data_IF_157408563109
#
_entry.id   IF_157408563109
#
_cell.length_a   1.000
_cell.length_b   1.000
_cell.length_c   1.000
_cell.angle_alpha   90.00
_cell.angle_beta   90.00
_cell.angle_gamma   90.00
#
_symmetry.space_group_name_H-M   'P 1'
#
loop_
_entity.id
_entity.type
_entity.pdbx_description
1 polymer ?
#
# COMPACT_ATOMS: atom_id res chain seq x y z
N UNK A 1 -4.28 66.35 -12.08
CA UNK A 1 -5.58 65.28 -13.02
C UNK A 1 -5.18 63.88 -11.74
N UNK A 2 -6.59 63.40 -11.37
CA UNK A 2 -6.86 62.07 -10.41
C UNK A 2 -8.05 61.84 -12.24
N UNK A 3 -8.00 60.28 -12.34
CA UNK A 3 -9.48 59.73 -11.52
C UNK A 3 -9.00 58.36 -11.00
N UNK A 4 -10.12 58.47 -9.56
CA UNK A 4 -11.15 57.90 -9.76
C UNK A 4 -11.42 56.06 -9.62
N UNK A 5 -11.37 55.65 -8.47
CA UNK A 5 -11.71 54.29 -7.82
C UNK A 5 -13.19 53.99 -7.76
N UNK A 6 -13.98 53.59 -8.98
CA UNK A 6 -15.03 52.85 -8.74
C UNK A 6 -15.01 51.69 -7.83
N UNK A 7 -15.76 52.01 -7.05
CA UNK A 7 -15.85 50.91 -5.92
C UNK A 7 -17.27 50.17 -6.82
N UNK A 8 -17.23 48.71 -6.88
CA UNK A 8 -18.28 47.87 -7.73
C UNK A 8 -18.47 46.56 -6.88
N UNK A 9 -19.36 46.48 -6.58
CA UNK A 9 -19.74 44.92 -5.80
C UNK A 9 -19.91 43.65 -7.31
N UNK A 10 -19.15 43.23 -7.04
CA UNK A 10 -19.91 41.70 -7.71
C UNK A 10 -19.75 40.81 -7.27
N UNK A 11 -21.10 40.57 -7.16
CA UNK A 11 -21.49 38.68 -6.94
C UNK A 11 -21.04 38.37 -7.84
N UNK A 12 -20.12 37.15 -8.23
CA UNK A 12 -19.75 36.20 -9.11
C UNK A 12 -19.65 34.82 -8.41
N UNK A 13 -20.64 34.09 -8.92
CA UNK A 13 -20.68 33.13 -9.00
C UNK A 13 -20.38 32.74 -10.71
N UNK A 14 -19.57 32.04 -10.99
CA UNK A 14 -19.72 30.85 -11.79
C UNK A 14 -18.73 29.62 -11.92
N UNK A 15 -19.61 28.52 -12.21
CA UNK A 15 -19.11 27.36 -12.90
C UNK A 15 -17.58 26.90 -12.78
N UNK A 16 -18.18 25.64 -12.17
CA UNK A 16 -17.18 24.29 -12.29
C UNK A 16 -16.21 24.64 -14.10
N UNK A 17 -14.98 25.60 -13.80
CA UNK A 17 -13.68 24.69 -14.77
C UNK A 17 -13.14 23.54 -14.70
N UNK A 18 -13.39 23.15 -15.20
CA UNK A 18 -12.32 21.53 -15.50
C UNK A 18 -11.19 21.83 -16.18
N UNK A 19 -10.05 21.77 -15.50
CA UNK A 19 -8.91 21.75 -16.26
C UNK A 19 -8.47 20.32 -16.96
N UNK A 20 -8.77 19.79 -18.00
CA UNK A 20 -8.68 18.65 -18.79
C UNK A 20 -6.65 18.77 -18.64
N UNK A 21 -6.03 18.12 -17.84
CA UNK A 21 -4.29 18.08 -18.35
C UNK A 21 -4.92 16.52 -18.49
N UNK A 22 -4.84 15.84 -19.31
CA UNK A 22 -3.69 14.58 -20.06
C UNK A 22 -2.21 14.95 -19.60
N UNK A 23 -1.78 14.01 -18.69
CA UNK A 23 -0.93 13.29 -18.99
C UNK A 23 -0.40 12.08 -19.23
N UNK A 24 0.22 11.75 -19.34
CA UNK A 24 0.72 9.99 -19.35
C UNK A 24 0.43 9.01 -18.10
N UNK A 25 0.33 7.98 -18.00
CA UNK A 25 0.07 7.04 -17.04
C UNK A 25 1.58 6.64 -16.06
N UNK A 26 1.16 7.10 -14.80
CA UNK A 26 2.17 6.52 -13.90
C UNK A 26 1.03 5.88 -13.02
N UNK A 27 0.64 4.43 -13.08
CA UNK A 27 0.44 3.92 -11.08
C UNK A 27 0.86 4.10 -10.36
N UNK A 28 1.22 5.45 -9.57
CA UNK A 28 1.13 6.26 -8.25
C UNK A 28 0.85 5.04 -7.40
N UNK A 29 1.05 4.00 -6.98
CA UNK A 29 0.21 3.31 -5.87
C UNK A 29 0.98 3.32 -4.49
N UNK A 30 0.48 4.11 -3.62
CA UNK A 30 0.71 4.47 -1.82
C UNK A 30 -0.18 4.57 -1.54
N UNK A 31 -0.56 3.34 -0.25
CA UNK A 31 -2.12 3.28 0.44
C UNK A 31 -1.59 3.89 2.06
N UNK A 32 -2.65 5.15 2.36
CA UNK A 32 -2.65 5.41 3.18
C UNK A 32 -3.36 4.26 3.54
N UNK A 33 -3.08 4.07 5.15
CA UNK A 33 -3.97 3.99 6.02
C UNK A 33 -4.49 4.42 6.90
N UNK A 34 -5.75 4.57 7.81
CA UNK A 34 -5.99 5.38 8.70
C UNK A 34 -5.68 5.57 10.51
N UNK A 35 -4.41 4.91 10.50
CA UNK A 35 -3.98 4.46 11.92
C UNK A 35 -2.49 5.54 12.00
N UNK A 36 -2.21 6.44 10.98
CA UNK A 36 -0.71 6.85 10.72
C UNK A 36 -0.82 8.50 11.34
N UNK A 37 -0.51 8.30 12.75
CA UNK A 37 -0.27 9.75 13.37
C UNK A 37 1.30 10.12 13.38
N UNK A 38 2.04 10.75 12.38
CA UNK A 38 3.35 11.68 12.17
C UNK A 38 3.35 12.44 13.20
N UNK A 39 4.07 12.55 14.14
CA UNK A 39 4.41 13.41 14.79
C UNK A 39 5.48 14.06 14.10
N UNK A 40 5.71 15.82 14.77
CA UNK A 40 6.22 16.36 13.25
C UNK A 40 7.27 16.46 13.34
N UNK A 41 8.23 16.22 12.34
CA UNK A 41 9.34 16.53 12.15
C UNK A 41 10.35 17.79 11.01
N UNK A 42 11.02 18.49 11.45
CA UNK A 42 11.18 19.73 10.49
C UNK A 42 12.07 19.60 9.56
N UNK A 43 12.23 20.27 8.46
CA UNK A 43 13.00 20.01 7.10
C UNK A 43 14.62 20.35 7.21
N UNK A 44 15.15 19.75 6.47
CA UNK A 44 16.29 19.84 5.75
C UNK A 44 16.21 19.98 4.41
N UNK A 45 17.34 20.03 3.53
CA UNK A 45 16.87 19.66 2.33
C UNK A 45 18.13 18.97 1.37
N UNK A 46 18.13 17.60 0.68
CA UNK A 46 18.66 17.20 -0.44
C UNK A 46 19.10 15.98 -0.67
N UNK A 47 17.95 15.14 -1.30
CA UNK A 47 19.21 14.53 -2.37
C UNK A 47 18.24 13.81 -2.92
N UNK A 48 18.07 13.73 -4.28
CA UNK A 48 17.01 12.79 -5.60
C UNK A 48 17.36 11.64 -5.82
N UNK A 49 16.78 10.68 -5.79
CA UNK A 49 16.26 9.41 -6.43
C UNK A 49 15.15 9.03 -5.88
N UNK A 50 14.29 8.77 -7.38
CA UNK A 50 12.75 7.88 -7.34
C UNK A 50 13.07 6.72 -7.26
N UNK A 51 12.01 5.71 -6.06
CA UNK A 51 11.63 4.32 -7.11
C UNK A 51 12.66 3.36 -6.61
N UNK A 52 13.28 3.39 -5.39
CA UNK A 52 13.22 1.95 -4.60
C UNK A 52 12.33 2.18 -3.35
N UNK A 53 11.07 1.86 -3.69
CA UNK A 53 9.92 2.37 -2.25
C UNK A 53 9.96 1.29 -1.37
N UNK A 54 10.60 1.50 -0.24
CA UNK A 54 10.73 0.88 0.66
C UNK A 54 9.66 0.19 1.31
N UNK A 55 9.26 -0.77 1.38
CA UNK A 55 7.80 -1.42 2.13
C UNK A 55 7.87 -1.30 3.44
N UNK A 56 6.94 0.27 3.54
CA UNK A 56 6.45 0.70 4.48
C UNK A 56 7.36 1.32 6.03
N UNK A 57 7.33 1.44 6.83
CA UNK A 57 7.72 1.60 7.73
C UNK A 57 8.21 -0.09 8.28
N UNK A 58 9.64 -0.29 8.79
CA UNK A 58 10.10 -1.35 9.27
C UNK A 58 10.86 -1.07 10.23
N UNK A 59 11.17 -2.41 10.80
CA UNK A 59 12.29 -2.74 11.95
C UNK A 59 13.81 -3.45 11.47
N UNK A 60 14.58 -3.56 12.09
CA UNK A 60 16.12 -4.43 11.42
C UNK A 60 15.53 -5.84 11.68
N UNK A 61 14.73 -5.92 12.45
CA UNK A 61 14.45 -7.43 12.64
C UNK A 61 13.10 -8.04 11.31
N UNK A 62 12.67 -6.85 10.27
CA UNK A 62 11.88 -6.73 9.45
C UNK A 62 13.34 -7.17 7.86
N UNK A 63 14.16 -6.24 8.41
CA UNK A 63 15.11 -5.88 6.97
C UNK A 63 15.58 -7.94 7.06
N UNK A 64 16.12 -8.22 8.53
CA UNK A 64 16.75 -9.73 8.96
C UNK A 64 16.28 -10.30 8.11
N UNK A 65 14.48 -10.43 8.32
CA UNK A 65 13.80 -11.27 7.70
C UNK A 65 13.67 -10.91 6.07
N UNK A 66 13.45 -10.47 5.75
CA UNK A 66 13.70 -9.41 3.94
C UNK A 66 14.60 -10.37 3.44
N UNK A 67 16.00 -10.15 3.93
CA UNK A 67 17.21 -10.89 3.37
C UNK A 67 17.30 -12.08 3.41
N UNK A 68 16.66 -12.69 4.32
CA UNK A 68 16.30 -14.14 4.76
C UNK A 68 17.25 -14.63 5.39
N UNK A 69 18.10 -13.84 6.31
CA UNK A 69 19.08 -14.10 7.20
C UNK A 69 18.80 -13.98 8.49
N UNK A 70 17.56 -14.77 8.08
CA UNK A 70 16.93 -15.96 10.30
C UNK A 70 17.59 -17.03 10.30
N UNK A 71 18.02 -17.62 9.12
CA UNK A 71 18.44 -18.96 8.59
C UNK A 71 19.96 -18.92 9.22
N UNK A 72 20.96 -18.03 9.41
CA UNK A 72 22.18 -18.33 9.75
C UNK A 72 22.34 -17.61 10.97
N UNK A 73 23.28 -18.52 11.87
CA UNK A 73 23.63 -17.71 13.36
C UNK A 73 23.59 -16.76 13.70
N UNK A 74 24.26 -15.89 13.55
CA UNK A 74 23.44 -14.37 13.63
C UNK A 74 23.64 -13.66 12.22
N UNK A 75 22.87 -12.60 12.46
CA UNK A 75 22.72 -11.43 11.36
C UNK A 75 24.44 -11.20 11.03
N UNK A 76 24.47 -10.84 9.56
CA UNK A 76 25.88 -10.26 9.02
C UNK A 76 25.99 -9.19 10.15
N UNK A 77 27.50 -9.02 10.13
CA UNK A 77 28.53 -8.40 10.95
C UNK A 77 28.58 -6.91 10.17
N UNK A 78 28.09 -6.60 8.88
CA UNK A 78 27.77 -5.55 8.31
C UNK A 78 26.52 -4.97 8.59
N UNK A 79 25.40 -6.02 8.58
CA UNK A 79 23.90 -4.98 8.43
C UNK A 79 23.65 -4.47 9.82
N UNK A 80 24.40 -4.50 10.88
CA UNK A 80 23.94 -3.49 11.79
C UNK A 80 24.43 -1.97 11.58
N UNK A 81 26.10 -1.84 11.28
CA UNK A 81 26.66 -1.02 11.05
C UNK A 81 26.14 0.27 10.09
N UNK A 82 25.46 -0.61 8.98
CA UNK A 82 24.69 -0.09 7.80
C UNK A 82 23.61 0.71 8.00
N UNK A 83 23.17 -0.22 9.02
CA UNK A 83 21.17 0.56 9.52
C UNK A 83 21.81 1.83 10.24
N UNK A 84 22.55 1.79 11.08
CA UNK A 84 23.20 2.94 12.00
C UNK A 84 23.60 4.04 11.51
N UNK A 85 24.34 3.94 10.05
CA UNK A 85 24.42 4.77 9.09
C UNK A 85 23.51 5.93 8.61
N UNK A 86 21.99 5.11 8.23
CA UNK A 86 21.14 5.21 7.88
C UNK A 86 20.24 6.18 9.03
N UNK A 87 20.49 6.03 10.39
CA UNK A 87 20.17 6.65 11.44
C UNK A 87 19.39 7.99 11.27
N UNK A 88 20.48 9.01 10.49
CA UNK A 88 20.21 10.14 10.08
C UNK A 88 18.83 10.33 9.00
N UNK A 89 19.02 9.42 8.11
CA UNK A 89 17.84 10.06 7.00
C UNK A 89 16.75 8.89 7.68
N UNK A 90 16.12 8.14 8.99
CA UNK A 90 15.18 7.47 9.25
C UNK A 90 14.68 8.00 10.00
N UNK A 91 13.34 8.40 10.33
CA UNK A 91 12.23 8.56 10.93
C UNK A 91 11.66 7.69 12.45
N UNK A 92 11.30 7.66 13.21
CA UNK A 92 10.73 7.21 13.90
C UNK A 92 9.02 7.08 13.74
N UNK A 93 8.70 5.96 13.53
CA UNK A 93 7.19 5.68 13.29
C UNK A 93 6.75 4.95 14.18
N UNK A 94 5.73 5.72 14.55
CA UNK A 94 4.48 4.92 15.87
C UNK A 94 3.21 4.15 15.15
N UNK A 95 2.73 3.38 15.13
CA UNK A 95 1.44 2.29 14.42
C UNK A 95 0.86 2.34 15.70
N UNK A 96 -0.14 2.32 15.79
CA UNK A 96 -1.64 1.61 17.15
C UNK A 96 -1.92 0.45 16.44
N UNK A 97 -1.47 -0.10 17.66
CA UNK A 97 -0.91 -1.68 17.67
C UNK A 97 0.08 -2.83 17.61
N UNK A 98 0.99 -1.81 17.27
CA UNK A 98 2.58 -1.98 17.30
C UNK A 98 3.31 -2.03 18.45
N UNK A 99 3.68 -2.48 19.16
CA UNK A 99 4.64 -2.28 20.37
C UNK A 99 5.70 -1.51 20.20
N UNK A 100 6.58 -1.94 19.12
CA UNK A 100 8.06 -1.74 18.96
C UNK A 100 8.21 -0.14 17.95
N UNK A 101 8.15 0.66 17.93
CA UNK A 101 8.54 2.18 17.28
C UNK A 101 9.17 1.48 15.71
N UNK A 102 8.78 1.26 14.18
CA UNK A 102 8.97 1.00 13.27
C UNK A 102 10.13 2.19 12.67
N UNK A 103 11.12 2.22 11.81
CA UNK A 103 11.61 3.08 10.67
C UNK A 103 10.83 3.80 9.04
N UNK A 104 10.95 4.43 9.26
CA UNK A 104 10.76 5.21 7.33
C UNK A 104 11.69 6.40 7.01
N UNK A 105 12.05 5.67 6.07
CA UNK A 105 13.06 7.30 5.58
C UNK A 105 11.79 8.17 5.42
N UNK A 106 12.52 9.60 5.85
CA UNK A 106 12.16 11.18 5.98
C UNK A 106 10.98 11.31 5.03
N UNK A 107 11.93 11.14 3.35
CA UNK A 107 11.32 11.48 2.11
C UNK A 107 9.58 10.56 2.06
N UNK A 108 10.04 9.21 2.30
CA UNK A 108 8.91 8.88 2.02
C UNK A 108 7.54 9.07 3.40
N UNK A 109 7.60 9.79 4.42
CA UNK A 109 6.84 9.84 5.27
C UNK A 109 6.20 11.24 4.90
N UNK A 110 7.17 11.94 4.12
CA UNK A 110 6.67 13.38 3.67
C UNK A 110 5.55 13.11 2.49
N UNK A 111 6.11 11.74 1.52
CA UNK A 111 4.89 11.94 0.33
C UNK A 111 3.99 11.31 1.06
N UNK A 112 3.73 10.68 2.19
CA UNK A 112 2.52 10.45 2.88
C UNK A 112 1.39 11.15 2.67
N UNK A 113 1.93 12.75 2.65
CA UNK A 113 0.77 13.97 3.68
C UNK A 113 0.12 14.22 2.29
N UNK A 114 0.13 13.57 1.50
CA UNK A 114 -0.67 14.13 -0.33
C UNK A 114 -1.14 12.62 -0.57
N UNK A 115 -0.62 11.97 -0.07
CA UNK A 115 -1.21 10.34 -1.01
C UNK A 115 -2.93 10.37 -1.10
N UNK A 116 -3.61 9.96 -2.06
CA UNK A 116 -4.94 9.56 -2.05
C UNK A 116 -4.84 8.67 -0.98
N UNK A 117 -6.32 8.80 -0.44
CA UNK A 117 -6.92 7.19 0.03
C UNK A 117 -6.79 6.30 -1.14
N UNK A 118 -6.35 4.49 0.05
CA UNK A 118 -6.59 3.35 -0.88
C UNK A 118 -7.80 2.98 -2.02
N UNK A 119 -7.83 2.71 -2.65
CA UNK A 119 -8.71 1.49 -3.38
C UNK A 119 -9.13 1.26 -2.26
N UNK A 120 -10.89 1.01 -2.39
CA UNK A 120 -11.64 0.19 -1.39
C UNK A 120 -11.34 -1.36 -1.71
N UNK A 121 -10.95 -1.81 -2.92
CA UNK A 121 -10.36 -3.07 -2.87
C UNK A 121 -9.52 -3.35 -3.64
N UNK A 122 -8.46 -4.05 -3.61
CA UNK A 122 -7.28 -4.70 -4.30
C UNK A 122 -7.00 -6.24 -4.16
N UNK A 123 -7.03 -6.85 -5.23
CA UNK A 123 -6.59 -7.71 -5.02
C UNK A 123 -4.83 -8.09 -5.86
N UNK A 124 -3.82 -8.22 -4.54
CA UNK A 124 -2.78 -8.21 -4.92
C UNK A 124 -2.28 -9.81 -5.33
N UNK A 125 -1.04 -9.83 -6.16
CA UNK A 125 -0.56 -10.81 -6.31
C UNK A 125 0.32 -11.31 -5.20
N UNK A 126 0.14 -12.86 -5.40
CA UNK A 126 1.31 -14.05 -4.71
C UNK A 126 2.27 -12.77 -4.71
N UNK A 127 3.09 -12.97 -3.13
CA UNK A 127 4.63 -12.08 -3.30
C UNK A 127 4.50 -10.82 -3.58
N UNK A 128 3.31 -9.93 -3.28
CA UNK A 128 3.65 -8.37 -3.43
C UNK A 128 4.38 -7.83 -2.66
N UNK A 129 4.53 -6.77 -3.18
CA UNK A 129 5.78 -6.18 -1.93
C UNK A 129 5.32 -5.71 -0.88
N UNK A 130 3.88 -5.50 -0.30
CA UNK A 130 2.85 -4.70 0.20
C UNK A 130 2.93 -5.99 0.96
N UNK A 131 2.51 -7.14 0.84
CA UNK A 131 2.37 -8.35 1.62
C UNK A 131 3.75 -8.53 1.85
N UNK A 132 5.07 -8.60 1.55
CA UNK A 132 6.15 -8.61 2.12
C UNK A 132 6.73 -7.74 2.90
N UNK A 133 5.75 -6.26 3.25
CA UNK A 133 6.14 -5.65 4.33
C UNK A 133 6.23 -6.08 5.60
N UNK A 134 6.19 -5.31 6.57
CA UNK A 134 6.07 -5.65 7.83
C UNK A 134 4.75 -6.44 8.45
N UNK A 135 5.08 -7.54 8.73
CA UNK A 135 3.56 -8.86 9.10
C UNK A 135 3.10 -8.14 10.19
N UNK A 136 3.39 -7.61 11.22
CA UNK A 136 3.80 -7.16 12.92
C UNK A 136 1.88 -6.18 12.46
N UNK A 137 2.00 -5.48 11.71
CA UNK A 137 1.04 -4.40 11.57
C UNK A 137 -0.11 -4.79 10.57
N UNK A 138 0.69 -5.17 9.18
CA UNK A 138 -0.78 -5.80 8.10
C UNK A 138 -1.74 -7.11 8.44
N UNK A 139 -1.09 -8.23 9.40
CA UNK A 139 -1.90 -8.88 10.18
C UNK A 139 -1.97 -9.56 11.47
N UNK A 140 -2.26 -8.51 11.91
CA UNK A 140 -1.85 -8.66 13.85
C UNK A 140 -2.53 -10.36 14.14
N UNK A 141 -3.45 -10.78 13.60
CA UNK A 141 -3.44 -12.04 13.99
C UNK A 141 -3.10 -12.78 13.40
N UNK A 142 -2.12 -13.59 14.53
CA UNK A 142 -1.45 -14.41 14.10
C UNK A 142 -1.92 -16.36 13.04
N UNK A 143 -3.49 -16.21 13.21
CA UNK A 143 -3.85 -17.54 13.06
C UNK A 143 -3.81 -16.73 11.33
N UNK A 144 -4.63 -16.05 11.02
CA UNK A 144 -4.96 -15.07 9.63
C UNK A 144 -3.47 -15.04 9.04
N UNK A 145 -2.44 -14.38 9.84
CA UNK A 145 -0.97 -14.58 9.14
C UNK A 145 -0.60 -15.88 8.39
N UNK A 146 -0.67 -16.66 9.09
CA UNK A 146 -0.37 -18.07 8.56
C UNK A 146 -0.85 -18.67 7.53
N UNK A 147 -2.45 -17.92 7.25
CA UNK A 147 -2.80 -18.27 5.60
C UNK A 147 -2.55 -17.55 4.82
N UNK A 148 -2.10 -16.53 4.97
CA UNK A 148 -1.80 -15.39 3.91
C UNK A 148 -0.14 -15.99 4.13
N UNK A 149 1.00 -15.93 4.83
CA UNK A 149 2.33 -15.89 4.47
C UNK A 149 3.01 -17.61 4.43
N UNK A 150 2.02 -18.06 3.76
CA UNK A 150 2.73 -19.66 3.09
C UNK A 150 3.81 -20.13 2.32
N UNK A 151 4.87 -20.66 3.01
CA UNK A 151 6.36 -20.73 2.44
C UNK A 151 5.75 -21.43 0.86
N UNK A 152 4.79 -22.40 0.53
CA UNK A 152 4.73 -22.83 -1.09
C UNK A 152 3.21 -22.75 -1.33
N UNK A 153 2.94 -22.03 -2.44
CA UNK A 153 2.02 -21.77 -2.95
C UNK A 153 1.10 -20.54 -1.91
N UNK A 154 2.15 -19.45 -2.18
CA UNK A 154 1.70 -18.47 -1.24
C UNK A 154 0.42 -18.07 -1.94
N UNK A 155 -0.71 -17.65 -1.71
CA UNK A 155 -1.91 -17.51 -2.43
C UNK A 155 -1.42 -15.42 -2.26
N UNK A 156 -2.53 -15.16 -3.11
CA UNK A 156 -2.77 -13.20 -3.24
C UNK A 156 -3.56 -12.65 -1.80
N UNK A 157 -3.72 -11.52 -1.78
CA UNK A 157 -3.84 -11.24 -0.69
C UNK A 157 -4.96 -10.53 -1.01
N UNK A 158 -6.05 -10.24 -0.07
CA UNK A 158 -7.30 -9.56 -0.10
C UNK A 158 -7.14 -8.09 0.18
N UNK A 159 -6.88 -6.84 -0.30
CA UNK A 159 -7.14 -5.53 0.53
C UNK A 159 -8.37 -5.13 0.56
N UNK A 160 -8.67 -4.43 1.33
CA UNK A 160 -9.80 -3.56 1.65
C UNK A 160 -9.77 -2.42 2.02
N UNK A 161 -10.01 -1.35 2.00
CA UNK A 161 -9.67 0.28 2.96
C UNK A 161 -7.84 -0.05 3.17
N UNK A 162 -7.00 -0.72 2.48
CA UNK A 162 -5.53 -0.74 3.32
C UNK A 162 -5.60 -1.79 4.10
N UNK A 163 -6.12 -2.22 4.54
CA UNK A 163 -6.17 -3.78 5.28
C UNK A 163 -6.13 -5.38 4.84
N UNK A 164 -5.48 -6.04 4.84
CA UNK A 164 -5.73 -7.66 4.49
C UNK A 164 -6.88 -8.33 5.34
N UNK A 165 -8.11 -8.29 4.66
CA UNK A 165 -9.05 -9.22 5.02
C UNK A 165 -9.13 -10.67 4.73
N UNK A 166 -8.17 -10.90 3.65
CA UNK A 166 -8.00 -12.26 3.58
C UNK A 166 -7.00 -12.59 2.10
N UNK A 167 -7.27 -13.88 1.47
CA UNK A 167 -6.61 -14.79 0.55
C UNK A 167 -7.47 -14.86 -0.68
N UNK A 168 -6.84 -14.97 -1.87
CA UNK A 168 -6.86 -15.63 -2.82
C UNK A 168 -6.41 -16.02 -3.64
N UNK A 169 -6.81 -17.50 -4.91
CA UNK A 169 -6.22 -17.96 -5.15
C UNK A 169 -7.34 -18.15 -6.82
N UNK A 170 -6.93 -18.78 -7.70
CA UNK A 170 -6.86 -18.38 -9.08
C UNK A 170 -6.70 -20.07 -9.63
N UNK A 171 -7.52 -20.49 -10.14
CA UNK A 171 -7.83 -21.55 -11.39
C UNK A 171 -8.30 -21.65 -12.10
N UNK A 172 -7.98 -22.02 -13.46
CA UNK A 172 -7.90 -21.53 -14.87
C UNK A 172 -8.94 -23.31 -14.97
N UNK A 173 -9.57 -23.08 -15.51
CA UNK A 173 -10.50 -24.26 -16.40
C UNK A 173 -10.99 -23.52 -18.12
N UNK A 174 -10.81 -24.06 -18.86
CA UNK A 174 -11.34 -23.98 -20.23
C UNK A 174 -10.78 -22.84 -20.03
N UNK A 175 -12.26 -21.74 -20.69
CA UNK A 175 -12.09 -20.80 -20.77
C UNK A 175 -13.07 -20.16 -19.60
N UNK A 176 -12.44 -20.55 -18.50
CA UNK A 176 -12.95 -19.83 -17.05
C UNK A 176 -11.57 -19.50 -16.31
N UNK A 177 -11.99 -18.00 -15.70
CA UNK A 177 -10.43 -17.88 -14.66
C UNK A 177 -11.53 -17.76 -13.67
N UNK A 178 -11.57 -18.70 -12.73
CA UNK A 178 -12.12 -18.67 -11.50
C UNK A 178 -11.06 -18.31 -10.18
N UNK A 179 -11.32 -17.41 -9.20
CA UNK A 179 -10.52 -16.35 -8.38
C UNK A 179 -11.96 -16.82 -7.16
N UNK A 180 -10.86 -17.59 -6.21
CA UNK A 180 -11.43 -17.88 -5.14
C UNK A 180 -11.30 -17.26 -4.02
N UNK A 181 -11.63 -16.40 -3.08
CA UNK A 181 -11.62 -15.44 -2.19
C UNK A 181 -12.04 -16.35 -0.37
N UNK A 182 -10.81 -16.13 0.12
CA UNK A 182 -11.27 -17.19 1.25
C UNK A 182 -11.12 -15.10 1.98
N UNK A 183 -11.87 -15.10 3.05
CA UNK A 183 -11.98 -13.47 3.70
C UNK A 183 -12.46 -13.32 5.20
N UNK A 184 -11.95 -12.62 6.01
CA UNK A 184 -12.00 -12.63 7.85
C UNK A 184 -12.97 -11.88 7.88
N UNK A 185 -13.69 -11.51 7.05
CA UNK A 185 -14.47 -10.20 7.42
C UNK A 185 -15.93 -9.63 6.65
N UNK A 186 -16.75 -9.49 7.20
CA UNK A 186 -18.24 -9.68 6.04
C UNK A 186 -17.80 -8.40 5.10
N UNK A 187 -17.93 -8.09 3.81
CA UNK A 187 -17.81 -7.28 2.48
C UNK A 187 -18.99 -6.94 2.72
N UNK A 188 -18.80 -5.49 2.47
CA UNK A 188 -20.58 -4.52 1.99
C UNK A 188 -20.68 -5.10 0.45
N UNK A 189 -22.08 -4.61 0.14
CA UNK A 189 -22.24 -5.12 -1.47
C UNK A 189 -21.39 -4.33 -2.14
N UNK A 190 -21.08 -3.17 -2.20
CA UNK A 190 -20.02 -2.11 -2.65
C UNK A 190 -19.16 -2.73 -3.03
N UNK A 191 -17.90 -3.23 -1.71
CA UNK A 191 -16.79 -3.83 -1.59
C UNK A 191 -16.55 -5.26 -2.23
N UNK A 192 -17.86 -5.77 -2.42
CA UNK A 192 -18.40 -7.18 -3.23
C UNK A 192 -18.27 -6.49 -4.45
N UNK A 193 -18.73 -6.11 -5.56
CA UNK A 193 -19.13 -5.52 -6.54
C UNK A 193 -17.18 -4.77 -6.79
N UNK A 194 -16.31 -4.15 -6.34
CA UNK A 194 -15.28 -3.42 -6.41
C UNK A 194 -14.40 -5.05 -6.70
N UNK A 195 -14.18 -6.28 -5.74
CA UNK A 195 -14.21 -7.28 -5.75
C UNK A 195 -13.59 -8.20 -7.17
N UNK A 196 -15.35 -8.14 -7.53
CA UNK A 196 -14.93 -8.64 -8.90
C UNK A 196 -14.56 -7.96 -10.31
N UNK A 197 -14.72 -6.49 -9.86
CA UNK A 197 -13.71 -5.58 -10.72
C UNK A 197 -12.39 -5.61 -10.73
N UNK A 198 -11.85 -6.14 -9.76
CA UNK A 198 -10.65 -6.39 -9.15
C UNK A 198 -10.34 -7.43 -9.86
N UNK A 199 -11.13 -8.45 -10.15
CA UNK A 199 -11.15 -9.99 -10.70
C UNK A 199 -10.66 -10.07 -12.13
N UNK A 200 -11.42 -8.82 -13.04
CA UNK A 200 -11.27 -8.58 -14.36
C UNK A 200 -10.28 -8.16 -14.49
N UNK A 201 -9.56 -7.33 -13.74
CA UNK A 201 -7.51 -6.37 -13.76
C UNK A 201 -7.01 -7.74 -13.51
N UNK A 202 -7.66 -8.85 -12.27
CA UNK A 202 -6.35 -9.79 -12.49
C UNK A 202 -6.49 -11.05 -13.67
N UNK A 203 -7.65 -10.72 -14.57
CA UNK A 203 -7.44 -11.85 -15.22
C UNK A 203 -7.23 -11.12 -16.86
N UNK A 204 -7.10 -9.74 -16.81
CA UNK A 204 -6.36 -9.10 -18.17
C UNK A 204 -4.95 -9.06 -18.13
N UNK A 205 -4.56 -8.82 -16.53
CA UNK A 205 -2.85 -9.04 -16.00
C UNK A 205 -2.71 -10.11 -16.31
N UNK A 206 -3.41 -11.44 -16.20
CA UNK A 206 -2.99 -13.11 -16.66
C UNK A 206 -2.98 -13.32 -18.23
N UNK A 207 -3.89 -12.13 -19.37
CA UNK A 207 -4.09 -12.73 -20.42
C UNK A 207 -5.16 -13.49 -20.96
N UNK A 208 -5.70 -13.36 -19.70
CA UNK A 208 -7.17 -14.34 -19.71
C UNK A 208 -8.31 -13.54 -20.78
N UNK A 209 -8.85 -13.72 -21.55
CA UNK A 209 -10.12 -13.08 -22.17
C UNK A 209 -11.28 -13.42 -22.20
N UNK A 210 -11.40 -14.90 -21.10
CA UNK A 210 -12.61 -15.50 -21.49
C UNK A 210 -13.18 -14.86 -20.25
N UNK A 211 -14.41 -15.70 -19.57
CA UNK A 211 -15.15 -15.65 -18.35
C UNK A 211 -14.29 -15.54 -17.10
N UNK A 212 -14.29 -14.63 -16.22
CA UNK A 212 -14.34 -14.43 -15.10
C UNK A 212 -14.98 -14.72 -13.96
N UNK A 213 -14.60 -15.39 -12.79
CA UNK A 213 -16.14 -15.94 -12.06
C UNK A 213 -15.44 -15.77 -10.98
N UNK A 214 -15.77 -14.86 -9.87
CA UNK A 214 -15.40 -14.33 -8.39
C UNK A 214 -16.39 -15.39 -7.59
N UNK A 215 -15.91 -15.93 -6.51
CA UNK A 215 -16.27 -16.48 -5.72
C UNK A 215 -15.43 -16.08 -4.04
N UNK A 216 -16.87 -16.25 -3.19
CA UNK A 216 -16.28 -15.77 -1.74
C UNK A 216 -16.80 -16.69 -0.74
N UNK A 217 -15.64 -17.78 -0.57
CA UNK A 217 -15.62 -18.78 0.98
C UNK A 217 -15.71 -18.46 2.16
#
# INVERSE_FOLDING_TARGET
MSPTGCSGSARSTPASSWCRTAAAGCCSGWVRSPRWTATTARRSPSCSAPACGSPGPATLGDLVMWLDTRSVTAPPDWLRPSFDELAGELEEVRIDGVEKPLHAHAEALAAMKGAPEPPPVLLLPPRDAVALGSRAFLVPDRAVAKTVWRPVGSPGVVLVDGDIVGTWRARQSGRTLRLTLTVHTKLTAKQRAEVERQGEVVAAARGHDGKTEVELD
#
